data_IF_570800242107
#
_entry.id   IF_570800242107
#
_cell.length_a   1.000
_cell.length_b   1.000
_cell.length_c   1.000
_cell.angle_alpha   90.00
_cell.angle_beta   90.00
_cell.angle_gamma   90.00
#
_symmetry.space_group_name_H-M   'P 1'
#
loop_
_entity.id
_entity.type
_entity.pdbx_description
1 polymer ?
#
# COMPACT_ATOMS: atom_id res chain seq x y z
N UNK A 1 2.43 6.76 8.31
CA UNK A 1 3.40 6.61 7.62
C UNK A 1 4.55 5.42 8.14
N UNK A 2 4.80 4.65 7.81
CA UNK A 2 5.94 4.26 8.77
C UNK A 2 5.58 2.37 9.79
N UNK A 3 4.26 2.49 9.57
CA UNK A 3 3.60 1.31 10.31
C UNK A 3 1.71 0.85 9.78
N UNK A 4 1.55 0.17 10.13
CA UNK A 4 0.00 -0.13 9.67
C UNK A 4 -0.61 0.73 10.86
N UNK A 5 -1.58 1.31 10.12
CA UNK A 5 -3.00 2.09 10.84
C UNK A 5 -3.81 1.13 10.64
N UNK A 6 -4.89 1.13 12.26
CA UNK A 6 -6.23 0.43 12.10
C UNK A 6 -7.29 1.61 11.54
N UNK A 7 -8.40 1.39 11.73
CA UNK A 7 -9.89 2.21 11.51
C UNK A 7 -9.97 2.66 12.94
N UNK A 8 -9.80 2.40 13.64
CA UNK A 8 -9.61 2.68 14.91
C UNK A 8 -8.60 3.68 15.79
N UNK A 9 -7.64 3.22 15.40
CA UNK A 9 -6.27 4.53 15.31
C UNK A 9 -6.49 5.49 14.73
N UNK A 10 -6.81 5.40 13.62
CA UNK A 10 -7.42 6.99 12.57
C UNK A 10 -8.58 7.57 13.14
N UNK A 11 -9.72 6.80 14.16
CA UNK A 11 -10.93 7.53 14.72
C UNK A 11 -10.38 7.94 15.87
N UNK A 12 -9.62 7.50 16.65
CA UNK A 12 -9.15 8.15 17.77
C UNK A 12 -7.92 9.29 17.81
N UNK A 13 -7.20 9.13 16.92
CA UNK A 13 -6.43 10.40 16.42
C UNK A 13 -7.36 11.47 15.94
N UNK A 14 -8.23 11.27 15.30
CA UNK A 14 -9.12 12.10 14.55
C UNK A 14 -9.84 13.00 15.74
N UNK A 15 -10.43 12.34 16.44
CA UNK A 15 -11.35 13.03 17.57
C UNK A 15 -10.11 13.56 19.09
N UNK A 16 -8.97 13.06 18.76
CA UNK A 16 -8.19 13.44 19.81
C UNK A 16 -7.60 15.10 19.53
N UNK A 17 -6.98 15.21 18.39
CA UNK A 17 -6.44 16.49 17.02
C UNK A 17 -7.93 17.01 16.49
N UNK A 18 -8.95 16.85 16.48
CA UNK A 18 -10.34 17.37 15.72
C UNK A 18 -9.67 18.02 14.77
N UNK A 19 -9.19 16.48 13.50
CA UNK A 19 -8.55 16.98 12.14
C UNK A 19 -9.00 15.63 11.80
N UNK A 20 -8.71 15.70 10.14
CA UNK A 20 -9.17 14.49 9.35
C UNK A 20 -7.56 13.90 9.49
N UNK A 21 -7.11 12.31 9.41
CA UNK A 21 -6.31 11.69 9.52
C UNK A 21 -6.61 11.10 8.35
N UNK A 22 -5.26 10.67 7.42
CA UNK A 22 -5.46 10.36 6.49
C UNK A 22 -4.05 9.09 6.58
N UNK A 23 -3.64 8.21 6.77
CA UNK A 23 -2.94 7.59 6.40
C UNK A 23 -2.11 7.90 4.66
N UNK A 24 -0.86 7.17 5.09
CA UNK A 24 -0.16 7.41 4.10
C UNK A 24 1.06 6.01 3.63
N UNK A 25 1.14 5.64 2.63
CA UNK A 25 2.00 4.56 2.26
C UNK A 25 2.83 4.90 1.95
N UNK A 26 4.38 4.67 1.76
CA UNK A 26 5.57 5.13 1.47
C UNK A 26 6.30 4.15 2.23
N UNK A 27 7.96 4.24 1.77
CA UNK A 27 9.42 3.59 2.09
C UNK A 27 9.99 4.54 1.75
N UNK A 28 11.59 4.67 2.70
CA UNK A 28 12.66 5.45 2.37
C UNK A 28 13.29 5.55 1.03
N UNK A 29 12.82 4.78 0.48
CA UNK A 29 13.03 4.48 -1.30
C UNK A 29 11.90 5.16 -2.20
N UNK A 30 11.17 5.80 -1.47
CA UNK A 30 10.30 6.56 -2.15
C UNK A 30 9.22 7.35 -1.02
N UNK A 31 9.77 8.00 -0.35
CA UNK A 31 8.44 9.15 0.80
C UNK A 31 7.52 8.96 0.13
N UNK A 32 7.18 9.48 -0.97
CA UNK A 32 5.66 10.30 -1.51
C UNK A 32 5.28 9.43 -2.45
N UNK A 33 5.17 7.64 -2.39
CA UNK A 33 4.39 7.00 -2.94
C UNK A 33 3.21 7.31 -2.64
N UNK A 34 2.27 7.48 -2.06
CA UNK A 34 1.25 7.36 -2.00
C UNK A 34 0.30 8.26 -1.25
N UNK A 35 -1.06 8.62 -0.90
CA UNK A 35 -1.86 9.86 -0.67
C UNK A 35 -3.53 9.17 -0.25
N UNK A 36 -3.79 8.68 1.08
CA UNK A 36 -4.90 7.97 1.92
C UNK A 36 -5.93 9.24 1.04
N UNK A 37 -7.06 8.66 0.64
CA UNK A 37 -8.61 8.98 0.34
C UNK A 37 -9.71 9.21 1.30
N UNK A 38 -10.90 9.65 1.23
CA UNK A 38 -11.92 9.37 2.47
C UNK A 38 -12.45 8.10 2.33
N UNK A 39 -12.38 7.37 1.24
CA UNK A 39 -12.85 5.99 1.39
C UNK A 39 -11.72 4.47 1.28
N UNK A 40 -10.80 4.73 2.46
CA UNK A 40 -9.57 4.38 3.35
C UNK A 40 -9.11 3.63 2.20
N UNK A 41 -8.49 4.03 0.73
CA UNK A 41 -7.79 3.81 -0.24
C UNK A 41 -6.33 4.37 -0.47
N UNK A 42 -5.54 3.49 -0.68
CA UNK A 42 -3.68 4.65 -0.87
C UNK A 42 -3.56 4.87 -2.70
N UNK A 43 -4.08 6.28 -2.84
CA UNK A 43 -3.81 6.40 -4.23
C UNK A 43 -2.57 6.35 -4.49
N UNK A 44 -1.81 5.51 -5.68
CA UNK A 44 -0.26 5.96 -5.88
C UNK A 44 0.08 7.25 -7.01
N UNK A 45 0.85 7.81 -6.26
CA UNK A 45 1.45 8.85 -7.28
C UNK A 45 1.72 8.28 -8.49
N UNK A 46 1.00 8.12 -9.28
CA UNK A 46 1.65 6.94 -10.73
C UNK A 46 2.26 7.82 -11.62
N UNK A 47 2.03 9.21 -11.57
CA UNK A 47 2.74 9.63 -12.49
C UNK A 47 4.67 9.91 -12.01
N UNK A 48 4.88 9.27 -10.62
CA UNK A 48 6.28 9.52 -10.29
C UNK A 48 6.84 8.17 -9.62
N UNK A 49 5.96 7.01 -9.76
CA UNK A 49 6.58 5.64 -9.11
C UNK A 49 5.38 4.66 -10.01
N UNK A 50 6.60 3.45 -10.39
CA UNK A 50 5.35 2.30 -10.52
C UNK A 50 5.30 1.73 -9.32
N UNK A 51 4.52 1.31 -8.70
CA UNK A 51 4.27 0.06 -7.94
C UNK A 51 3.19 -0.90 -8.54
N UNK A 52 4.18 -1.99 -8.44
CA UNK A 52 3.63 -3.58 -9.08
C UNK A 52 3.23 -4.85 -8.30
N UNK A 53 2.27 -4.87 -7.78
CA UNK A 53 1.85 -5.91 -6.92
C UNK A 53 1.98 -7.25 -7.78
N UNK A 54 2.85 -8.42 -7.44
CA UNK A 54 3.02 -9.35 -7.50
C UNK A 54 2.88 -10.82 -7.03
N UNK A 55 2.84 -11.70 -7.26
CA UNK A 55 2.97 -13.40 -6.67
C UNK A 55 4.41 -13.69 -6.40
N UNK A 56 4.56 -14.53 -5.96
CA UNK A 56 5.57 -15.43 -5.15
C UNK A 56 7.23 -15.59 -5.77
N UNK A 57 6.36 -16.00 -7.11
CA UNK A 57 6.73 -16.00 -8.65
C UNK A 57 7.55 -14.84 -9.46
N UNK A 58 7.24 -13.41 -8.79
CA UNK A 58 6.87 -12.25 -9.50
C UNK A 58 6.39 -11.98 -10.52
N UNK A 59 5.35 -12.94 -10.36
CA UNK A 59 4.10 -12.53 -11.78
C UNK A 59 3.37 -11.72 -11.30
N UNK A 60 2.37 -10.51 -12.18
CA UNK A 60 1.82 -9.39 -11.48
C UNK A 60 0.29 -10.45 -10.87
N UNK A 61 -0.03 -9.64 -9.63
CA UNK A 61 -1.21 -9.83 -8.95
C UNK A 61 -2.42 -9.19 -9.63
N UNK A 62 -3.77 -10.23 -9.60
CA UNK A 62 -4.95 -9.40 -10.32
C UNK A 62 -5.37 -8.28 -9.59
N UNK A 63 -5.64 -7.25 -9.83
CA UNK A 63 -6.85 -6.37 -9.14
C UNK A 63 -7.95 -7.27 -8.29
N UNK A 64 -7.91 -6.71 -6.89
CA UNK A 64 -8.87 -7.54 -5.95
C UNK A 64 -8.22 -8.77 -5.35
N UNK A 65 -7.09 -9.58 -5.56
CA UNK A 65 -6.65 -10.19 -5.10
C UNK A 65 -4.93 -9.80 -4.03
N UNK A 66 -4.76 -10.09 -2.96
CA UNK A 66 -3.71 -9.69 -2.21
C UNK A 66 -2.09 -9.92 -2.73
N UNK A 67 -1.31 -9.49 -2.84
CA UNK A 67 -0.38 -9.84 -3.75
C UNK A 67 0.86 -10.45 -2.49
N UNK A 68 1.91 -11.15 -3.19
CA UNK A 68 3.10 -11.60 -2.01
C UNK A 68 3.71 -10.66 -1.74
N UNK A 69 4.08 -9.59 -2.70
CA UNK A 69 4.85 -8.74 -2.79
C UNK A 69 4.52 -7.26 -3.08
N UNK A 70 4.99 -5.92 -3.06
CA UNK A 70 5.40 -4.90 -4.70
C UNK A 70 6.47 -4.74 -4.89
N UNK A 71 6.80 -4.80 -5.97
CA UNK A 71 7.93 -3.99 -6.69
C UNK A 71 7.68 -2.51 -7.11
N UNK A 72 8.72 -2.12 -6.26
CA UNK A 72 8.85 -0.25 -6.62
C UNK A 72 9.80 0.21 -7.75
N UNK A 73 9.15 1.28 -8.49
CA UNK A 73 10.37 1.97 -9.23
C UNK A 73 10.10 3.39 -9.28
N UNK A 74 11.13 3.70 -8.87
CA UNK A 74 11.32 5.76 -8.09
C UNK A 74 11.39 6.11 -9.68
N UNK A 75 10.54 7.02 -10.34
CA UNK A 75 10.90 7.77 -11.50
C UNK A 75 11.55 8.87 -11.62
N UNK A 76 11.25 9.64 -10.44
CA UNK A 76 11.56 11.09 -9.38
C UNK A 76 12.90 11.46 -9.43
N UNK A 77 13.16 10.46 -8.45
CA UNK A 77 14.58 10.47 -7.82
C UNK A 77 15.76 10.14 -8.83
N UNK A 78 16.44 11.05 -8.80
CA UNK A 78 17.74 10.38 -9.94
C UNK A 78 18.64 10.24 -9.57
N UNK A 79 19.16 11.17 -8.26
CA UNK A 79 20.52 10.63 -7.40
C UNK A 79 20.42 9.04 -6.83
N UNK A 80 19.57 8.49 -6.66
CA UNK A 80 19.06 6.87 -6.24
C UNK A 80 17.73 6.46 -6.58
N UNK A 81 18.46 5.84 -8.23
CA UNK A 81 17.33 5.33 -8.80
C UNK A 81 16.73 3.61 -8.33
N UNK A 82 15.77 3.75 -7.89
CA UNK A 82 15.56 2.34 -7.84
C UNK A 82 14.44 1.93 -8.62
N UNK A 83 14.71 0.64 -9.40
CA UNK A 83 14.10 0.16 -10.53
C UNK A 83 13.55 -1.53 -9.62
N UNK A 84 12.39 -1.73 -10.03
CA UNK A 84 11.49 -2.92 -9.68
C UNK A 84 12.17 -3.63 -8.13
N UNK A 85 12.49 -2.62 -7.24
CA UNK A 85 12.84 -3.07 -5.56
C UNK A 85 11.48 -3.44 -5.20
N UNK A 86 12.05 -4.93 -4.54
CA UNK A 86 11.21 -5.58 -4.00
C UNK A 86 11.03 -4.60 -2.40
N UNK A 87 9.61 -4.16 -1.80
CA UNK A 87 9.37 -3.72 -0.48
C UNK A 87 9.32 -4.77 0.49
N UNK A 88 8.59 -5.96 0.19
CA UNK A 88 7.90 -7.08 0.86
C UNK A 88 6.88 -6.75 1.47
N UNK A 89 6.56 -6.06 0.85
CA UNK A 89 4.71 -5.42 1.56
C UNK A 89 3.85 -6.08 0.68
N UNK A 90 2.72 -6.58 1.40
CA UNK A 90 1.72 -7.30 0.55
C UNK A 90 0.65 -6.15 0.98
N UNK A 91 -0.21 -5.77 -0.78
CA UNK A 91 -0.81 -5.18 -1.12
C UNK A 91 -2.18 -5.76 -1.93
N UNK A 92 -3.37 -4.87 -1.41
CA UNK A 92 -4.63 -5.25 -2.39
C UNK A 92 -4.74 -3.89 -3.53
N UNK A 93 -4.59 -4.45 -4.69
CA UNK A 93 -5.15 -3.23 -5.52
C UNK A 93 -6.42 -3.42 -6.11
N UNK A 94 -6.71 -2.06 -6.27
CA UNK A 94 -8.17 -2.07 -6.23
C UNK A 94 -8.89 -2.15 -7.66
N UNK A 95 -9.73 -3.34 -7.77
CA UNK A 95 -10.33 -3.50 -9.27
C UNK A 95 -11.35 -2.62 -10.03
N UNK A 96 -11.87 -2.04 -9.16
CA UNK A 96 -12.58 -0.78 -9.33
C UNK A 96 -12.32 0.29 -9.49
N UNK A 97 -12.68 1.57 -10.79
CA UNK A 97 -12.44 2.74 -10.33
C UNK A 97 -13.08 3.68 -9.03
N UNK A 98 -12.24 3.87 -8.20
CA UNK A 98 -12.11 4.52 -6.81
C UNK A 98 -13.57 5.26 -6.75
N UNK A 99 -14.31 5.42 -5.74
CA UNK A 99 -15.65 6.38 -5.15
C UNK A 99 -14.95 7.76 -5.04
N UNK A 100 -13.99 7.87 -4.39
CA UNK A 100 -13.48 9.36 -4.84
C UNK A 100 -13.46 10.44 -5.74
N UNK A 101 -13.97 9.50 -6.76
CA UNK A 101 -12.90 10.29 -8.11
C UNK A 101 -12.02 10.53 -8.70
N UNK A 102 -11.00 10.18 -7.76
CA UNK A 102 -9.62 10.23 -8.40
C UNK A 102 -9.41 9.06 -9.29
N UNK A 103 -8.92 9.09 -10.70
CA UNK A 103 -8.27 8.15 -11.18
C UNK A 103 -6.74 6.90 -11.10
N UNK A 104 -6.77 8.19 -10.01
CA UNK A 104 -4.90 7.11 -10.07
C UNK A 104 -5.15 5.74 -9.33
N UNK A 105 -4.20 4.91 -9.65
CA UNK A 105 -4.44 3.43 -8.90
C UNK A 105 -4.01 3.23 -7.67
N UNK A 106 -5.30 2.95 -6.92
CA UNK A 106 -5.08 2.95 -5.55
C UNK A 106 -5.12 1.31 -4.57
N UNK A 107 -4.58 1.52 -3.76
CA UNK A 107 -3.91 0.31 -3.02
C UNK A 107 -4.57 -0.05 -1.57
N UNK A 108 -4.74 -1.20 -0.85
CA UNK A 108 -4.65 -1.18 0.61
C UNK A 108 -3.42 -1.99 1.14
N UNK A 109 -2.85 -1.71 2.19
CA UNK A 109 -1.62 -2.47 2.52
C UNK A 109 -2.18 -3.37 3.73
N UNK A 110 -1.82 -4.62 3.91
CA UNK A 110 -1.63 -5.35 4.56
C UNK A 110 -0.78 -5.51 5.58
N UNK A 111 0.33 -5.33 5.56
CA UNK A 111 1.72 -5.06 5.79
C UNK A 111 2.84 -5.96 5.19
N UNK A 112 4.02 -6.28 6.17
CA UNK A 112 5.33 -7.36 5.82
C UNK A 112 4.42 -8.06 5.67
N UNK A 113 4.65 -8.89 4.27
CA UNK A 113 4.71 -10.51 4.11
C UNK A 113 5.31 -11.66 4.98
N UNK A 114 6.65 -11.35 5.58
CA UNK A 114 7.69 -11.70 6.26
C UNK A 114 7.07 -11.94 7.91
N UNK A 115 5.92 -10.93 8.34
CA UNK A 115 5.29 -11.19 9.40
C UNK A 115 4.13 -11.75 9.61
N UNK A 116 3.49 -12.65 9.03
CA UNK A 116 2.43 -13.68 8.77
C UNK A 116 2.83 -14.67 9.35
N UNK A 117 1.92 -14.70 10.42
CA UNK A 117 2.15 -16.06 11.32
C UNK A 117 1.26 -16.42 10.86
N UNK A 118 1.31 -18.17 10.96
CA UNK A 118 0.08 -19.17 10.45
C UNK A 118 0.21 -19.85 11.42
N UNK A 119 -1.07 -20.58 12.21
CA UNK A 119 -1.42 -20.96 13.31
C UNK A 119 -1.81 -22.24 12.81
N UNK A 120 -1.92 -23.35 13.10
CA UNK A 120 -2.57 -24.84 12.96
C UNK A 120 -3.77 -24.42 13.93
N UNK A 121 -5.19 -24.32 13.15
CA UNK A 121 -6.32 -24.60 13.84
C UNK A 121 -6.53 -26.17 14.36
N UNK A 122 -7.07 -26.71 15.63
CA UNK A 122 -7.19 -28.12 16.13
C UNK A 122 -8.68 -28.40 15.36
N UNK A 123 -8.73 -28.42 13.51
CA UNK A 123 -9.73 -28.75 13.29
C UNK A 123 -9.78 -29.44 11.56
N UNK A 124 -9.19 -30.34 11.19
CA UNK A 124 -8.88 -31.16 10.14
C UNK A 124 -7.54 -30.49 9.48
#
# INVERSE_FOLDING_TARGET
AGETMTADDTDRMARAFRATVRPVYGATECTYLSYGCSHGWYHVNSDWAVLEPVDADHRPTPPGELSHTVLLSNLANRIQPFLRYDLGDSVLLRPDPCPCGDPTPAVRVQGRAGDTLTLPTSGD
#
